data_IF_506446427632
#
_entry.id   IF_506446427632
#
_cell.length_a   1.000
_cell.length_b   1.000
_cell.length_c   1.000
_cell.angle_alpha   90.00
_cell.angle_beta   90.00
_cell.angle_gamma   90.00
#
_symmetry.space_group_name_H-M   'P 1'
#
loop_
_entity.id
_entity.type
_entity.pdbx_description
1 polymer ?
#
# COMPACT_ATOMS: atom_id res chain seq x y z
N UNK A 1 91.33 -5.61 -96.23
CA UNK A 1 90.57 -5.57 -94.76
C UNK A 1 89.45 -5.84 -94.96
N UNK A 2 88.41 -7.38 -94.36
CA UNK A 2 87.50 -7.49 -94.72
C UNK A 2 86.45 -6.82 -94.13
N UNK A 3 85.44 -6.40 -94.22
CA UNK A 3 84.31 -5.33 -94.11
C UNK A 3 82.97 -6.42 -93.26
N UNK A 4 83.89 -7.37 -93.88
CA UNK A 4 82.46 -8.79 -92.83
C UNK A 4 82.82 -8.63 -91.55
N UNK A 5 83.88 -8.47 -91.27
CA UNK A 5 84.55 -8.59 -89.44
C UNK A 5 83.69 -7.30 -88.71
N UNK A 6 83.90 -6.03 -89.38
CA UNK A 6 83.19 -5.04 -88.62
C UNK A 6 81.32 -5.16 -88.49
N UNK A 7 80.95 -5.81 -89.47
CA UNK A 7 79.41 -6.10 -89.58
C UNK A 7 79.19 -6.48 -88.45
N UNK A 8 80.21 -8.08 -88.27
CA UNK A 8 79.77 -9.50 -86.75
C UNK A 8 80.39 -8.78 -85.90
N UNK A 9 80.91 -7.84 -85.37
CA UNK A 9 81.24 -6.82 -84.48
C UNK A 9 79.86 -6.24 -83.65
N UNK A 10 79.36 -5.47 -84.73
CA UNK A 10 78.10 -4.87 -84.40
C UNK A 10 76.84 -5.24 -84.21
N UNK A 11 76.42 -6.70 -85.02
CA UNK A 11 75.60 -7.79 -84.44
C UNK A 11 75.41 -8.11 -83.23
N UNK A 12 77.04 -8.22 -82.74
CA UNK A 12 77.09 -9.21 -81.82
C UNK A 12 76.85 -8.53 -80.56
N UNK A 13 77.41 -6.86 -80.65
CA UNK A 13 77.21 -6.32 -79.60
C UNK A 13 75.30 -5.36 -79.39
N UNK A 14 74.43 -5.26 -80.47
CA UNK A 14 73.47 -5.37 -80.27
C UNK A 14 72.74 -6.55 -79.66
N UNK A 15 73.02 -7.68 -80.03
CA UNK A 15 72.51 -8.94 -79.25
C UNK A 15 72.90 -9.12 -77.65
N UNK A 16 73.91 -8.37 -77.07
CA UNK A 16 74.53 -8.80 -76.18
C UNK A 16 73.53 -7.71 -75.41
N UNK A 17 73.44 -6.29 -76.21
CA UNK A 17 72.69 -4.97 -75.33
C UNK A 17 71.31 -5.46 -75.32
N UNK A 18 70.29 -6.03 -76.19
CA UNK A 18 69.50 -6.59 -76.13
C UNK A 18 69.11 -7.88 -75.04
N UNK A 19 69.88 -8.61 -75.11
CA UNK A 19 69.64 -9.79 -74.13
C UNK A 19 70.34 -8.99 -72.36
N UNK A 20 70.98 -8.53 -72.49
CA UNK A 20 71.09 -7.54 -70.99
C UNK A 20 70.27 -6.85 -70.70
N UNK A 21 68.80 -6.49 -71.98
CA UNK A 21 68.09 -5.50 -71.26
C UNK A 21 66.75 -6.44 -70.93
N UNK A 22 66.49 -7.89 -71.69
CA UNK A 22 66.09 -8.67 -71.37
C UNK A 22 66.29 -9.18 -70.15
N UNK A 23 67.32 -9.92 -69.51
CA UNK A 23 67.71 -10.24 -68.21
C UNK A 23 67.28 -9.17 -67.32
N UNK A 24 67.91 -7.92 -67.52
CA UNK A 24 67.31 -6.36 -66.80
C UNK A 24 65.40 -6.54 -66.40
N UNK A 25 65.00 -6.79 -67.12
CA UNK A 25 63.55 -6.77 -67.25
C UNK A 25 63.06 -8.06 -66.86
N UNK A 26 63.73 -9.35 -66.91
CA UNK A 26 63.09 -10.43 -65.67
C UNK A 26 63.73 -10.28 -64.51
N UNK A 27 64.52 -9.58 -63.94
CA UNK A 27 65.03 -9.41 -63.00
C UNK A 27 63.90 -8.29 -62.44
N UNK A 28 63.58 -7.41 -63.02
CA UNK A 28 62.83 -6.24 -62.26
C UNK A 28 61.64 -6.68 -62.08
N UNK A 29 60.94 -7.36 -62.78
CA UNK A 29 59.31 -7.95 -62.46
C UNK A 29 60.01 -9.25 -61.76
N UNK A 30 60.50 -10.00 -61.64
CA UNK A 30 60.75 -11.27 -60.92
C UNK A 30 60.85 -10.28 -58.81
N UNK A 31 61.49 -9.27 -58.73
CA UNK A 31 61.64 -8.11 -57.48
C UNK A 31 60.27 -7.24 -57.77
N UNK A 32 59.78 -7.66 -58.50
CA UNK A 32 58.45 -6.67 -58.23
C UNK A 32 56.52 -7.29 -57.79
N UNK A 33 57.09 -8.67 -57.94
CA UNK A 33 56.14 -9.79 -57.82
C UNK A 33 56.89 -10.33 -56.48
N UNK A 34 57.86 -10.41 -55.96
CA UNK A 34 58.12 -10.87 -54.52
C UNK A 34 58.05 -9.67 -53.57
N UNK A 35 57.67 -7.75 -54.15
CA UNK A 35 57.00 -6.96 -53.29
C UNK A 35 55.74 -7.00 -53.01
N UNK A 36 55.24 -7.21 -54.38
CA UNK A 36 53.57 -7.23 -54.16
C UNK A 36 53.03 -8.54 -52.95
N UNK A 37 53.71 -9.92 -53.27
CA UNK A 37 53.20 -11.02 -52.35
C UNK A 37 53.51 -10.73 -50.83
N UNK A 38 54.18 -10.09 -50.45
CA UNK A 38 54.89 -9.62 -49.28
C UNK A 38 53.69 -8.38 -48.73
N UNK A 39 53.61 -7.26 -49.77
CA UNK A 39 52.56 -6.65 -49.20
C UNK A 39 51.01 -7.32 -48.82
N UNK A 40 51.04 -7.66 -50.13
CA UNK A 40 49.29 -8.68 -50.25
C UNK A 40 49.11 -9.19 -48.44
N UNK A 41 50.11 -9.94 -48.10
CA UNK A 41 50.74 -10.78 -47.11
C UNK A 41 50.42 -9.71 -45.64
N UNK A 42 51.17 -9.03 -45.81
CA UNK A 42 51.21 -7.67 -44.76
C UNK A 42 49.38 -6.98 -44.46
N UNK A 43 49.29 -6.88 -45.81
CA UNK A 43 47.54 -5.98 -45.44
C UNK A 43 46.25 -7.04 -45.16
N UNK A 44 46.49 -8.90 -45.56
CA UNK A 44 45.88 -9.54 -45.27
C UNK A 44 45.63 -9.87 -43.43
N UNK A 45 46.93 -9.72 -42.86
CA UNK A 45 47.49 -10.09 -41.52
C UNK A 45 46.87 -8.87 -41.08
N UNK A 46 46.79 -7.58 -41.40
CA UNK A 46 46.34 -6.55 -41.17
C UNK A 46 44.78 -6.58 -40.86
N UNK A 47 44.06 -6.94 -41.73
CA UNK A 47 42.37 -6.92 -41.94
C UNK A 47 42.25 -8.18 -41.10
N UNK A 48 42.78 -8.96 -40.87
CA UNK A 48 42.44 -10.31 -40.29
C UNK A 48 42.58 -9.86 -38.31
N UNK A 49 43.74 -9.28 -38.40
CA UNK A 49 43.95 -8.81 -36.90
C UNK A 49 42.80 -7.63 -36.47
N UNK A 50 42.65 -6.73 -37.58
CA UNK A 50 41.56 -5.70 -37.27
C UNK A 50 39.77 -6.72 -37.05
N UNK A 51 39.48 -7.42 -37.50
CA UNK A 51 38.29 -8.38 -37.67
C UNK A 51 38.54 -8.84 -36.01
N UNK A 52 39.66 -9.68 -35.12
CA UNK A 52 39.80 -10.09 -34.53
C UNK A 52 39.33 -9.05 -33.56
N UNK A 53 40.01 -7.84 -33.54
CA UNK A 53 39.78 -6.88 -32.66
C UNK A 53 38.91 -6.26 -32.47
N UNK A 54 37.94 -6.30 -33.90
CA UNK A 54 36.25 -6.04 -33.88
C UNK A 54 35.57 -7.07 -33.29
N UNK A 55 35.48 -7.75 -33.24
CA UNK A 55 34.73 -9.42 -32.89
C UNK A 55 35.24 -9.34 -31.11
N UNK A 56 35.99 -9.33 -30.33
CA UNK A 56 36.67 -8.98 -29.15
C UNK A 56 36.30 -7.98 -28.63
N UNK A 57 36.05 -6.68 -29.38
CA UNK A 57 35.74 -5.70 -28.80
C UNK A 57 33.98 -5.93 -28.77
N UNK A 58 33.23 -6.06 -29.72
CA UNK A 58 31.74 -6.41 -29.92
C UNK A 58 31.24 -7.32 -28.65
N UNK A 59 31.69 -8.59 -28.77
CA UNK A 59 31.55 -9.82 -27.68
C UNK A 59 31.91 -8.83 -25.75
N UNK A 60 32.45 -7.55 -25.94
CA UNK A 60 33.11 -7.75 -24.34
C UNK A 60 32.13 -6.43 -23.96
N UNK A 61 32.15 -5.34 -24.77
CA UNK A 61 31.54 -4.09 -24.04
C UNK A 61 29.82 -4.19 -24.44
N UNK A 62 29.71 -4.81 -25.42
CA UNK A 62 27.72 -5.18 -25.84
C UNK A 62 26.81 -5.50 -24.44
N UNK A 63 27.96 -7.48 -24.31
CA UNK A 63 27.42 -8.17 -23.78
C UNK A 63 26.67 -8.03 -22.27
N UNK A 64 28.07 -7.40 -21.39
CA UNK A 64 28.47 -7.08 -20.23
C UNK A 64 27.18 -6.13 -19.77
N UNK A 65 27.48 -5.11 -20.29
CA UNK A 65 26.31 -3.84 -20.22
C UNK A 65 24.91 -4.15 -20.47
N UNK A 66 24.84 -5.00 -21.39
CA UNK A 66 23.04 -5.39 -21.96
C UNK A 66 22.70 -6.35 -20.51
N UNK A 67 23.66 -7.51 -19.81
CA UNK A 67 23.33 -8.64 -18.87
C UNK A 67 22.89 -7.60 -17.74
N UNK A 68 23.52 -6.36 -17.57
CA UNK A 68 23.65 -5.44 -16.22
C UNK A 68 22.17 -4.64 -16.43
N UNK A 69 22.12 -4.01 -17.55
CA UNK A 69 20.64 -3.83 -18.17
C UNK A 69 19.39 -4.47 -18.16
N UNK A 70 19.45 -5.79 -18.06
CA UNK A 70 18.54 -6.50 -18.23
C UNK A 70 18.27 -7.08 -16.70
N UNK A 71 19.30 -7.68 -16.03
CA UNK A 71 18.84 -7.78 -14.53
C UNK A 71 18.71 -6.39 -13.62
N UNK A 72 18.81 -5.35 -14.33
CA UNK A 72 18.36 -4.09 -13.29
C UNK A 72 16.65 -4.12 -13.64
N UNK A 73 16.42 -4.47 -15.06
CA UNK A 73 14.91 -4.19 -15.84
C UNK A 73 14.24 -5.16 -14.70
N UNK A 74 15.06 -6.48 -14.92
CA UNK A 74 13.97 -7.48 -14.35
C UNK A 74 13.74 -7.39 -12.94
N UNK A 75 14.75 -6.85 -11.92
CA UNK A 75 14.66 -6.38 -10.80
C UNK A 75 13.50 -5.28 -10.20
N UNK A 76 13.15 -4.35 -11.15
CA UNK A 76 12.90 -3.46 -11.44
C UNK A 76 10.94 -3.83 -11.93
N UNK A 77 10.97 -4.72 -12.41
CA UNK A 77 10.02 -5.75 -13.09
C UNK A 77 8.99 -5.97 -11.66
N UNK A 78 10.46 -6.88 -11.40
CA UNK A 78 10.06 -7.85 -10.05
C UNK A 78 9.37 -6.55 -9.04
N UNK A 79 10.27 -5.76 -8.27
CA UNK A 79 9.71 -4.49 -7.39
C UNK A 79 8.17 -4.11 -8.10
N UNK A 80 8.11 -3.82 -8.95
CA UNK A 80 6.92 -3.13 -9.66
C UNK A 80 5.82 -4.33 -9.40
N UNK A 81 5.86 -5.39 -9.84
CA UNK A 81 5.15 -6.55 -9.61
C UNK A 81 4.37 -6.31 -7.64
N UNK A 82 5.47 -6.28 -6.98
CA UNK A 82 5.09 -6.17 -5.66
C UNK A 82 4.60 -5.60 -4.88
N UNK A 83 4.88 -4.19 -5.29
CA UNK A 83 4.27 -2.78 -5.16
C UNK A 83 2.71 -3.11 -5.49
N UNK A 84 2.71 -3.65 -6.75
CA UNK A 84 1.44 -3.89 -7.08
C UNK A 84 0.54 -4.63 -6.56
N UNK A 85 0.84 -5.62 -5.80
CA UNK A 85 0.19 -6.78 -4.97
C UNK A 85 0.13 -5.96 -3.90
N UNK A 86 0.79 -5.01 -3.22
CA UNK A 86 0.59 -4.80 -1.83
C UNK A 86 -0.40 -3.38 -1.74
N UNK A 87 -0.39 -2.85 -3.22
CA UNK A 87 -1.21 -1.76 -3.15
C UNK A 87 -2.58 -1.99 -3.46
N UNK A 88 -3.27 -3.53 -4.09
CA UNK A 88 -4.16 -4.15 -3.91
C UNK A 88 -4.33 -4.69 -2.88
N UNK A 89 -3.62 -4.83 -2.14
CA UNK A 89 -4.00 -5.49 -0.57
C UNK A 89 -4.41 -4.44 0.55
N UNK A 90 -3.71 -3.64 -0.04
CA UNK A 90 -4.05 -2.01 0.99
C UNK A 90 -5.36 -1.45 0.78
N UNK A 91 -5.41 -1.60 -0.71
CA UNK A 91 -6.89 -1.12 -0.54
C UNK A 91 -7.89 -1.53 -0.18
N UNK A 92 -7.87 -2.90 -0.50
CA UNK A 92 -9.14 -3.97 0.52
C UNK A 92 -9.11 -3.96 2.01
N UNK A 93 -7.93 -3.75 2.30
CA UNK A 93 -8.13 -3.29 3.98
C UNK A 93 -8.54 -1.91 4.19
N UNK A 94 -8.14 -0.71 3.43
CA UNK A 94 -8.92 0.67 3.65
C UNK A 94 -10.33 0.46 3.16
N UNK A 95 -10.96 -0.39 2.19
CA UNK A 95 -12.13 -0.38 2.34
C UNK A 95 -13.20 -1.16 3.39
N UNK A 96 -12.82 -2.53 3.85
CA UNK A 96 -12.73 -2.97 4.78
C UNK A 96 -12.91 -2.08 6.23
N UNK A 97 -12.04 -1.39 6.83
CA UNK A 97 -11.88 -0.75 7.77
C UNK A 97 -12.99 0.77 7.49
N UNK A 98 -13.30 0.90 6.23
CA UNK A 98 -14.04 2.06 6.23
C UNK A 98 -15.56 1.56 6.31
N UNK A 99 -15.41 0.05 5.88
CA UNK A 99 -17.24 0.00 6.02
C UNK A 99 -17.34 -0.72 7.83
N UNK A 100 -16.24 -1.10 8.35
CA UNK A 100 -16.33 -1.34 10.00
C UNK A 100 -16.86 0.19 10.56
N UNK A 101 -15.84 1.06 10.38
CA UNK A 101 -16.03 2.77 11.14
C UNK A 101 -17.41 2.99 10.25
N UNK A 102 -17.91 2.97 9.18
CA UNK A 102 -19.68 3.12 9.32
C UNK A 102 -20.40 2.21 9.82
N UNK A 103 -19.98 0.89 10.01
CA UNK A 103 -21.34 0.15 10.86
C UNK A 103 -21.04 0.72 12.63
N UNK A 104 -19.63 1.16 13.19
CA UNK A 104 -19.99 1.23 14.20
C UNK A 104 -19.90 2.89 14.27
N UNK A 105 -20.06 3.65 13.61
CA UNK A 105 -20.36 5.20 13.75
C UNK A 105 -22.19 5.00 13.59
N UNK A 106 -22.61 4.06 12.62
CA UNK A 106 -24.30 4.11 13.24
C UNK A 106 -24.65 3.37 14.17
N UNK A 107 -23.83 2.31 14.70
CA UNK A 107 -24.00 2.07 16.20
C UNK A 107 -23.86 2.85 17.07
N UNK A 108 -23.05 3.75 16.78
CA UNK A 108 -22.58 5.25 18.03
C UNK A 108 -24.34 5.96 18.14
N UNK A 109 -24.05 6.19 16.90
CA UNK A 109 -25.35 6.81 16.49
C UNK A 109 -27.02 6.38 17.07
N UNK A 110 -27.18 5.01 16.97
CA UNK A 110 -28.52 4.34 17.60
C UNK A 110 -28.55 4.52 19.40
N UNK A 111 -26.91 4.02 20.06
CA UNK A 111 -26.40 4.16 21.11
C UNK A 111 -27.38 5.67 21.52
N UNK A 112 -26.86 6.98 21.24
CA UNK A 112 -27.11 8.37 21.96
C UNK A 112 -28.51 8.51 21.59
N UNK A 113 -28.99 7.93 20.69
CA UNK A 113 -30.73 8.08 20.29
C UNK A 113 -31.12 7.44 21.49
N UNK A 114 -30.77 6.07 21.62
CA UNK A 114 -31.23 5.46 22.95
C UNK A 114 -31.01 6.25 24.17
N UNK A 115 -29.61 6.87 24.62
CA UNK A 115 -29.30 7.33 25.66
C UNK A 115 -30.29 8.48 25.93
N UNK A 116 -30.34 9.48 24.76
CA UNK A 116 -31.52 10.46 24.86
C UNK A 116 -32.82 10.40 25.33
N UNK A 117 -33.25 9.29 24.55
CA UNK A 117 -34.76 8.72 25.10
C UNK A 117 -34.85 8.56 26.37
N UNK A 118 -33.70 7.93 27.14
CA UNK A 118 -33.77 7.60 28.71
C UNK A 118 -33.42 8.47 29.47
N UNK A 119 -32.06 9.63 28.68
CA UNK A 119 -32.07 10.95 29.98
C UNK A 119 -33.59 11.39 30.06
N UNK A 120 -34.90 11.64 28.71
CA UNK A 120 -35.98 12.55 28.76
C UNK A 120 -37.05 12.02 29.69
N UNK A 121 -36.67 10.13 29.67
CA UNK A 121 -37.77 9.99 30.51
C UNK A 121 -37.00 9.80 32.14
N UNK A 122 -35.78 9.55 32.45
CA UNK A 122 -35.23 9.79 33.47
C UNK A 122 -35.55 11.46 34.43
N UNK A 123 -35.69 12.27 33.52
CA UNK A 123 -35.78 13.75 33.51
C UNK A 123 -37.26 14.01 34.47
N UNK A 124 -38.26 13.36 33.91
CA UNK A 124 -39.51 12.98 34.19
C UNK A 124 -40.29 12.45 35.06
N UNK A 125 -39.13 11.48 35.52
CA UNK A 125 -38.84 10.45 37.20
C UNK A 125 -39.04 11.36 38.63
N UNK A 126 -38.00 12.89 38.30
CA UNK A 126 -37.71 13.51 39.03
C UNK A 126 -38.87 14.74 39.62
N UNK A 127 -39.72 14.66 38.66
CA UNK A 127 -40.83 15.74 38.38
C UNK A 127 -42.32 15.58 39.06
N UNK A 128 -42.77 16.04 40.09
CA UNK A 128 -43.96 15.98 40.98
C UNK A 128 -44.81 15.42 39.50
N UNK A 129 -45.80 14.29 39.77
CA UNK A 129 -46.63 13.77 38.39
C UNK A 129 -47.79 15.42 38.41
N UNK A 130 -47.67 16.04 39.14
CA UNK A 130 -49.08 16.79 39.28
C UNK A 130 -49.01 18.20 38.54
N UNK A 131 -47.72 18.56 38.77
CA UNK A 131 -47.13 20.07 39.02
C UNK A 131 -45.91 20.27 38.35
N UNK A 132 -44.56 19.54 38.08
CA UNK A 132 -43.80 19.14 37.66
C UNK A 132 -42.63 20.14 38.29
N UNK A 133 -42.91 20.00 39.72
CA UNK A 133 -42.08 20.37 40.54
C UNK A 133 -40.87 19.44 40.47
N UNK A 134 -39.68 20.16 40.63
CA UNK A 134 -38.47 19.56 41.18
C UNK A 134 -37.65 18.93 42.04
N UNK A 135 -37.58 17.49 42.56
CA UNK A 135 -37.24 16.42 43.40
C UNK A 135 -36.15 17.31 43.86
N UNK A 136 -37.05 17.61 45.40
CA UNK A 136 -35.55 18.28 46.63
C UNK A 136 -34.90 17.06 47.10
N UNK A 137 -35.17 16.02 47.87
CA UNK A 137 -34.76 15.21 48.34
C UNK A 137 -35.45 13.52 48.12
N UNK A 138 -33.96 13.06 47.88
CA UNK A 138 -34.63 11.09 47.88
C UNK A 138 -33.67 10.62 49.61
N UNK A 139 -34.46 9.62 50.16
CA UNK A 139 -33.93 9.09 51.01
C UNK A 139 -34.85 7.82 51.50
N UNK A 140 -34.23 7.13 52.13
CA UNK A 140 -34.45 6.00 52.83
C UNK A 140 -34.75 6.15 53.67
N UNK A 141 -36.16 5.37 54.28
CA UNK A 141 -36.80 5.70 55.74
C UNK A 141 -36.91 4.51 56.05
N UNK A 142 -36.60 3.88 57.42
CA UNK A 142 -36.71 2.46 57.95
C UNK A 142 -37.92 2.69 59.06
N UNK A 143 -39.17 2.14 58.81
CA UNK A 143 -40.31 1.84 59.16
C UNK A 143 -40.06 0.77 60.48
N UNK A 144 -39.40 1.08 61.35
CA UNK A 144 -39.12 -0.38 62.38
C UNK A 144 -40.06 -0.82 62.81
N UNK A 145 -41.67 -0.42 62.59
CA UNK A 145 -42.93 -1.34 62.78
C UNK A 145 -43.30 -2.18 61.93
N UNK A 146 -42.92 -1.97 60.63
CA UNK A 146 -43.33 -2.31 59.19
C UNK A 146 -42.71 -3.24 58.99
N UNK A 147 -41.09 -3.56 59.31
CA UNK A 147 -39.97 -3.83 58.82
C UNK A 147 -39.78 -3.71 57.87
N UNK A 148 -39.74 -2.68 56.68
CA UNK A 148 -39.59 -2.26 55.59
C UNK A 148 -38.86 -1.21 55.15
N UNK A 149 -37.89 -0.85 54.56
CA UNK A 149 -36.95 0.32 54.35
C UNK A 149 -37.94 1.01 52.87
N UNK A 150 -38.75 2.20 52.78
CA UNK A 150 -39.19 2.35 51.71
C UNK A 150 -38.59 3.46 51.14
N UNK A 151 -38.14 3.87 50.04
CA UNK A 151 -37.93 4.94 49.27
C UNK A 151 -39.03 6.20 49.33
N UNK A 152 -38.36 7.14 50.12
CA UNK A 152 -38.59 8.12 50.41
C UNK A 152 -38.64 9.77 49.66
N UNK A 153 -39.67 10.25 48.38
CA UNK A 153 -39.35 11.17 47.49
C UNK A 153 -39.84 12.25 48.38
N UNK A 154 -39.13 13.61 48.02
CA UNK A 154 -39.55 15.06 48.61
C UNK A 154 -39.60 15.74 47.16
N UNK A 155 -40.83 16.56 46.75
CA UNK A 155 -40.69 17.44 45.65
C UNK A 155 -40.67 18.83 46.27
N UNK A 156 -40.30 20.00 45.41
CA UNK A 156 -40.10 21.07 45.71
C UNK A 156 -41.33 21.95 46.06
N UNK A 157 -42.74 21.23 45.57
CA UNK A 157 -43.90 21.95 45.72
C UNK A 157 -44.57 21.45 47.03
N UNK A 158 -43.93 20.56 47.68
CA UNK A 158 -44.31 19.82 49.30
C UNK A 158 -45.32 18.48 48.69
N UNK A 159 -45.77 18.20 47.35
CA UNK A 159 -45.76 16.79 47.07
C UNK A 159 -44.59 16.02 47.65
N UNK A 160 -44.62 14.76 48.39
CA UNK A 160 -44.11 13.28 48.83
C UNK A 160 -44.34 12.03 48.47
N UNK A 161 -43.74 10.83 47.97
CA UNK A 161 -44.47 9.74 48.09
C UNK A 161 -43.14 8.84 48.87
N UNK A 162 -43.86 7.44 49.10
CA UNK A 162 -43.31 6.34 49.85
C UNK A 162 -43.23 4.97 48.86
N UNK A 163 -42.77 4.81 48.56
CA UNK A 163 -42.98 3.19 47.10
C UNK A 163 -44.00 3.54 46.26
N UNK A 164 -44.19 4.48 45.66
CA UNK A 164 -45.40 4.82 44.84
C UNK A 164 -46.72 4.88 45.60
N UNK A 165 -46.56 5.46 46.81
CA UNK A 165 -47.79 5.92 47.24
C UNK A 165 -47.65 7.20 47.90
N UNK A 166 -48.64 8.25 47.84
CA UNK A 166 -48.51 9.36 47.95
C UNK A 166 -48.60 9.72 49.50
N UNK A 167 -47.69 10.14 50.01
CA UNK A 167 -47.51 10.72 51.52
C UNK A 167 -47.99 12.09 52.04
N UNK A 168 -47.96 13.08 50.99
CA UNK A 168 -48.59 14.47 50.99
C UNK A 168 -49.10 14.96 49.80
N UNK A 169 -49.64 16.40 49.92
CA UNK A 169 -50.56 16.32 48.87
C UNK A 169 -49.84 17.56 47.75
N UNK A 170 -50.14 17.13 46.91
CA UNK A 170 -49.32 18.19 45.91
C UNK A 170 -50.68 19.16 45.75
N UNK A 171 -49.95 20.84 46.00
CA UNK A 171 -50.76 21.82 45.74
C UNK A 171 -52.21 22.32 44.59
N UNK A 172 -51.37 21.79 43.86
CA UNK A 172 -52.05 21.62 42.21
C UNK A 172 -52.66 20.35 42.01
N UNK A 173 -52.32 19.34 42.86
CA UNK A 173 -52.82 18.27 42.24
C UNK A 173 -54.67 17.62 43.28
N UNK A 174 -55.07 16.33 42.55
CA UNK A 174 -56.30 16.28 43.77
C UNK A 174 -55.58 15.92 44.94
N UNK A 175 -57.24 16.30 45.68
CA UNK A 175 -57.17 16.14 47.40
C UNK A 175 -56.43 14.82 47.70
N UNK A 176 -55.34 14.58 48.24
CA UNK A 176 -55.28 12.41 49.17
C UNK A 176 -56.76 12.26 49.47
N UNK A 177 -56.96 11.35 49.48
CA UNK A 177 -57.79 10.89 50.18
C UNK A 177 -57.42 9.75 50.58
N UNK A 178 -57.69 9.78 52.01
CA UNK A 178 -57.10 9.17 53.09
C UNK A 178 -57.19 7.81 53.18
N UNK A 179 -56.93 6.74 52.15
CA UNK A 179 -57.70 5.86 52.41
C UNK A 179 -57.22 4.74 53.94
N UNK A 180 -57.88 5.10 54.71
CA UNK A 180 -57.67 4.16 56.20
C UNK A 180 -57.16 3.11 55.57
N UNK A 181 -56.06 2.26 56.60
CA UNK A 181 -55.86 1.08 55.92
C UNK A 181 -56.99 0.13 56.82
N UNK A 182 -57.78 -0.47 55.26
CA UNK A 182 -58.57 -1.37 56.30
C UNK A 182 -57.91 -2.95 56.85
N UNK A 183 -58.53 -2.71 58.12
CA UNK A 183 -57.95 -3.83 58.92
C UNK A 183 -57.84 -4.81 58.16
N UNK A 184 -56.81 -5.76 57.81
CA UNK A 184 -56.59 -7.03 57.11
C UNK A 184 -57.02 -7.66 58.29
N UNK A 185 -58.12 -8.03 58.23
CA UNK A 185 -59.00 -9.26 58.99
C UNK A 185 -57.81 -10.12 59.14
N UNK A 186 -57.07 -10.81 60.29
CA UNK A 186 -56.31 -11.53 60.57
C UNK A 186 -57.65 -13.30 60.38
N UNK A 187 -58.04 -13.31 59.61
CA UNK A 187 -59.17 -14.12 59.86
C UNK A 187 -59.38 -15.81 59.34
N UNK A 188 -57.81 -15.99 58.51
CA UNK A 188 -57.62 -16.99 57.67
C UNK A 188 -56.37 -17.64 58.18
N UNK A 189 -55.97 -17.61 59.57
CA UNK A 189 -55.55 -18.85 59.75
C UNK A 189 -56.10 -19.73 61.14
N UNK A 190 -56.04 -21.05 60.87
CA UNK A 190 -56.40 -22.32 61.47
C UNK A 190 -57.73 -22.45 61.69
N UNK A 191 -57.93 -23.29 60.14
CA UNK A 191 -58.77 -24.26 60.11
C UNK A 191 -58.14 -25.73 59.46
N UNK A 192 -57.99 -27.00 59.91
CA UNK A 192 -57.56 -27.83 59.47
C UNK A 192 -58.25 -28.65 58.23
#
# INVERSE_FOLDING_TARGET
MSNKLIFFTQIAQVIIVIGSLFGFFRLMVQQIVQQKDATIELLRERATGLEKQLDSAKTTTSDALLDRYYRKIGMLESELSKLDADDQTSRRLIEEKHREITTLNAGIEVLRDVMEEYAEKASRVDECPYCEASLLSVGQVDYADEHAIVTHKTYSCGYSEGDGFPRSSCPNGPPLVRVEPKAMDDSDSLQN
#
